data_IF_641506346520
#
_entry.id   IF_641506346520
#
_cell.length_a   1.000
_cell.length_b   1.000
_cell.length_c   1.000
_cell.angle_alpha   90.00
_cell.angle_beta   90.00
_cell.angle_gamma   90.00
#
_symmetry.space_group_name_H-M   'P 1'
#
loop_
_entity.id
_entity.type
_entity.pdbx_description
1 polymer ?
#
# COMPACT_ATOMS: atom_id res chain seq x y z
N UNK A 1 -1.56 -2.28 -18.23
CA UNK A 1 -1.61 -3.95 -17.67
C UNK A 1 -1.27 -3.63 -16.32
N UNK A 2 -0.23 -3.10 -16.30
CA UNK A 2 0.49 -3.57 -14.93
C UNK A 2 -0.54 -2.92 -13.63
N UNK A 3 -1.50 -2.03 -13.90
CA UNK A 3 -1.75 -1.36 -12.87
C UNK A 3 -3.01 -2.27 -12.22
N UNK A 4 -3.49 -3.04 -13.23
CA UNK A 4 -4.72 -3.98 -12.97
C UNK A 4 -4.28 -5.15 -12.31
N UNK A 5 -2.69 -5.70 -12.38
CA UNK A 5 -2.09 -6.49 -11.91
C UNK A 5 -1.68 -5.81 -10.36
N UNK A 6 -1.10 -5.02 -10.28
CA UNK A 6 -0.99 -4.46 -8.62
C UNK A 6 -2.26 -3.85 -8.16
N UNK A 7 -3.36 -3.76 -9.02
CA UNK A 7 -4.58 -3.56 -8.06
C UNK A 7 -5.60 -5.26 -7.55
N UNK A 8 -5.06 -6.11 -8.44
CA UNK A 8 -5.49 -7.96 -7.56
C UNK A 8 -4.27 -7.81 -6.17
N UNK A 9 -3.26 -7.75 -6.46
CA UNK A 9 -2.40 -7.61 -5.73
C UNK A 9 -2.50 -6.99 -4.13
N UNK A 10 -2.27 -5.68 -4.54
CA UNK A 10 -2.86 -5.06 -3.55
C UNK A 10 -4.76 -5.55 -2.60
N UNK A 11 -5.44 -5.23 -3.66
CA UNK A 11 -6.76 -5.87 -2.90
C UNK A 11 -6.53 -7.49 -1.60
N UNK A 12 -5.88 -8.29 -2.82
CA UNK A 12 -5.15 -9.53 -1.83
C UNK A 12 -5.02 -9.22 -0.33
N UNK A 13 -3.32 -8.30 -0.60
CA UNK A 13 -3.02 -7.81 0.55
C UNK A 13 -3.50 -6.47 1.60
N UNK A 14 -4.90 -6.35 1.22
CA UNK A 14 -5.73 -5.61 2.08
C UNK A 14 -6.72 -6.53 2.77
N UNK A 15 -6.98 -7.49 1.70
CA UNK A 15 -8.00 -8.35 2.90
C UNK A 15 -7.03 -9.32 3.46
N UNK A 16 -5.78 -10.17 3.53
CA UNK A 16 -5.09 -10.38 4.44
C UNK A 16 -5.10 -9.43 5.64
N UNK A 17 -5.16 -7.97 5.59
CA UNK A 17 -4.62 -6.67 6.12
C UNK A 17 -6.33 -6.86 7.46
N UNK A 18 -7.06 -6.41 6.43
CA UNK A 18 -8.60 -6.70 7.15
C UNK A 18 -9.01 -7.75 7.96
N UNK A 19 -8.53 -8.92 7.16
CA UNK A 19 -8.82 -10.44 8.18
C UNK A 19 -7.95 -10.20 9.38
N UNK A 20 -6.94 -9.88 9.73
CA UNK A 20 -5.80 -9.77 10.99
C UNK A 20 -6.86 -8.51 11.80
N UNK A 21 -7.34 -7.55 11.42
CA UNK A 21 -7.60 -6.89 12.46
C UNK A 21 -9.14 -7.67 12.69
N UNK A 22 -9.87 -7.92 11.89
CA UNK A 22 -11.43 -8.72 12.10
C UNK A 22 -11.08 -10.01 13.43
N UNK A 23 -9.97 -10.66 13.26
CA UNK A 23 -9.77 -11.95 14.16
C UNK A 23 -8.94 -11.16 15.19
N UNK A 24 -7.73 -10.59 15.21
CA UNK A 24 -7.67 -10.01 15.89
C UNK A 24 -8.44 -8.90 17.59
N UNK A 25 -9.38 -8.30 16.34
CA UNK A 25 -9.96 -7.24 17.61
C UNK A 25 -11.03 -7.34 17.39
N UNK A 26 -11.88 -8.57 17.94
CA UNK A 26 -13.29 -9.08 17.86
C UNK A 26 -14.27 -8.40 18.06
N UNK A 27 -15.20 -7.40 17.33
CA UNK A 27 -15.86 -6.69 17.12
C UNK A 27 -15.41 -5.31 17.10
N UNK A 28 -14.30 -4.91 16.76
CA UNK A 28 -14.20 -3.72 16.42
C UNK A 28 -14.54 -3.42 15.12
N UNK A 29 -15.11 -3.82 14.10
CA UNK A 29 -15.78 -3.79 13.17
C UNK A 29 -17.11 -4.14 12.79
N UNK A 30 -17.86 -3.93 13.92
CA UNK A 30 -19.33 -3.93 14.44
C UNK A 30 -19.51 -2.92 15.08
N UNK A 31 -18.37 -1.68 15.50
CA UNK A 31 -18.54 -0.81 16.59
C UNK A 31 -18.73 -0.50 15.39
N UNK A 32 -20.01 0.50 15.61
CA UNK A 32 -20.06 1.90 14.48
C UNK A 32 -20.16 3.19 14.73
N UNK A 33 -18.64 3.38 15.74
CA UNK A 33 -18.14 4.29 16.15
C UNK A 33 -17.63 5.38 15.23
N UNK A 34 -17.58 6.66 14.63
CA UNK A 34 -16.65 7.09 13.64
C UNK A 34 -15.21 6.64 14.04
N UNK A 35 -14.81 7.00 15.18
CA UNK A 35 -13.65 7.02 15.84
C UNK A 35 -12.70 5.43 15.07
N UNK A 36 -13.72 4.37 15.29
CA UNK A 36 -13.30 3.11 14.65
C UNK A 36 -12.80 2.82 13.43
N UNK A 37 -14.00 3.54 12.94
CA UNK A 37 -14.03 3.34 10.78
C UNK A 37 -12.89 3.97 10.87
N UNK A 38 -12.48 5.65 11.18
CA UNK A 38 -11.45 6.36 10.31
C UNK A 38 -10.25 5.59 10.80
N UNK A 39 -10.17 4.75 11.90
CA UNK A 39 -8.49 4.14 12.40
C UNK A 39 -8.57 3.14 11.61
N UNK A 40 -9.73 2.21 11.15
CA UNK A 40 -9.71 1.27 10.53
C UNK A 40 -9.42 1.42 8.72
N UNK A 41 -9.80 2.39 8.49
CA UNK A 41 -9.52 3.47 6.96
C UNK A 41 -7.87 3.66 7.00
N UNK A 42 -8.06 4.62 8.02
CA UNK A 42 -6.45 4.68 8.28
C UNK A 42 -5.22 3.95 8.67
N UNK A 43 -5.73 2.96 8.93
CA UNK A 43 -5.22 1.51 8.84
C UNK A 43 -4.40 0.70 7.42
N UNK A 44 -5.85 0.42 7.09
CA UNK A 44 -5.70 0.35 5.43
C UNK A 44 -5.39 1.24 4.64
N UNK A 45 -5.13 2.52 4.29
CA UNK A 45 -4.25 3.38 4.23
C UNK A 45 -2.80 3.06 3.97
N UNK A 46 -2.36 2.92 5.70
CA UNK A 46 -0.99 2.82 6.25
C UNK A 46 -0.48 0.92 5.33
N UNK A 47 -1.38 0.29 5.55
CA UNK A 47 -1.25 -1.20 4.88
C UNK A 47 -1.16 -0.98 2.93
N UNK A 48 -1.80 -0.02 2.51
CA UNK A 48 -1.45 -0.21 0.93
C UNK A 48 0.09 0.49 1.30
N UNK A 49 -0.12 1.70 2.04
CA UNK A 49 1.37 2.49 1.59
C UNK A 49 2.60 1.64 2.20
N UNK A 50 2.33 0.76 2.84
CA UNK A 50 3.41 -0.52 3.08
C UNK A 50 3.82 -0.97 2.09
N UNK A 51 2.57 -1.84 1.29
CA UNK A 51 3.04 -2.80 0.40
C UNK A 51 3.63 -2.04 -0.94
N UNK A 52 3.22 -0.35 -1.10
CA UNK A 52 3.93 -0.04 -2.53
C UNK A 52 5.33 0.24 -1.76
N UNK A 53 5.47 1.23 -0.66
CA UNK A 53 7.04 1.77 -0.28
C UNK A 53 7.94 0.43 0.17
N UNK A 54 7.48 -0.65 0.45
CA UNK A 54 8.46 -2.30 0.48
C UNK A 54 8.67 -2.61 -0.82
N UNK A 55 7.71 -2.61 -1.80
CA UNK A 55 8.44 -2.89 -3.69
C UNK A 55 9.48 -2.18 -4.14
N UNK A 56 8.95 -0.77 -3.80
CA UNK A 56 9.48 0.36 -4.47
C UNK A 56 11.30 0.93 -3.60
N UNK A 57 10.99 0.57 -2.69
CA UNK A 57 12.35 0.52 -1.64
C UNK A 57 13.58 -0.52 -2.13
N UNK A 58 13.23 -1.58 -1.64
CA UNK A 58 14.11 -2.58 -2.10
C UNK A 58 14.34 -3.50 -2.99
N UNK A 59 13.39 -3.08 -4.84
CA UNK A 59 13.63 -3.84 -5.63
C UNK A 59 13.39 -2.37 -7.19
N UNK A 60 12.79 -1.71 -6.28
CA UNK A 60 12.27 -0.29 -7.65
C UNK A 60 10.80 -0.90 -8.08
N UNK A 61 10.40 -1.97 -8.27
CA UNK A 61 9.52 -3.10 -8.49
C UNK A 61 8.58 -3.56 -7.89
N UNK A 62 6.84 -3.53 -8.24
CA UNK A 62 6.54 -4.28 -7.53
C UNK A 62 6.08 -5.81 -8.46
N UNK A 63 5.25 -6.84 -8.41
CA UNK A 63 5.51 -8.30 -8.63
C UNK A 63 5.31 -7.49 -10.11
N UNK A 64 4.16 -6.76 -10.17
CA UNK A 64 3.09 -6.62 -11.59
C UNK A 64 4.36 -6.04 -12.58
N UNK A 65 4.91 -4.58 -11.96
CA UNK A 65 6.13 -4.42 -12.55
C UNK A 65 7.40 -4.61 -13.28
N UNK A 66 7.66 -5.78 -12.06
CA UNK A 66 8.61 -6.75 -12.56
C UNK A 66 7.92 -7.77 -14.27
N UNK A 67 6.80 -8.35 -14.19
CA UNK A 67 6.54 -8.88 -15.34
C UNK A 67 6.34 -8.07 -16.81
N UNK A 68 6.51 -6.57 -17.01
CA UNK A 68 6.28 -5.78 -17.60
C UNK A 68 8.07 -5.15 -17.51
N UNK A 69 9.06 -5.68 -17.29
CA UNK A 69 10.29 -5.20 -17.00
C UNK A 69 10.49 -3.37 -16.49
N UNK A 70 9.10 -3.20 -16.20
CA UNK A 70 9.27 -1.71 -15.57
C UNK A 70 10.08 -1.14 -14.12
N UNK A 71 10.42 -0.25 -13.91
CA UNK A 71 11.21 -0.03 -12.66
C UNK A 71 11.32 1.58 -12.02
N UNK A 72 11.07 1.68 -11.24
CA UNK A 72 10.81 3.19 -10.59
C UNK A 72 12.35 3.16 -10.29
N UNK A 73 12.62 4.56 -10.55
CA UNK A 73 14.00 5.09 -10.34
C UNK A 73 14.11 6.47 -9.71
N UNK A 74 14.79 6.74 -9.26
CA UNK A 74 15.43 8.56 -9.24
C UNK A 74 15.49 9.10 -10.31
N UNK A 75 15.64 10.16 -10.60
CA UNK A 75 16.08 11.47 -11.97
C UNK A 75 17.80 10.63 -12.02
N UNK A 76 18.71 10.26 -11.45
CA UNK A 76 19.72 9.85 -11.68
C UNK A 76 19.83 8.22 -11.40
N UNK A 77 19.16 7.73 -11.70
CA UNK A 77 18.91 6.54 -11.84
C UNK A 77 18.75 5.19 -10.80
N UNK A 78 18.87 6.11 -9.52
CA UNK A 78 19.14 5.02 -8.29
C UNK A 78 17.89 4.33 -8.47
N UNK A 79 17.71 3.07 -6.80
CA UNK A 79 16.93 3.18 -6.36
C UNK A 79 15.72 4.27 -5.63
N UNK A 80 15.13 3.83 -5.15
CA UNK A 80 14.22 4.97 -4.16
C UNK A 80 14.37 4.62 -2.67
N UNK A 81 14.63 5.91 -1.87
CA UNK A 81 15.16 5.68 -0.52
C UNK A 81 13.66 5.17 -0.12
N UNK A 82 13.65 4.59 1.04
CA UNK A 82 12.44 4.79 2.00
C UNK A 82 11.49 5.92 2.07
N UNK A 83 12.42 7.07 2.53
CA UNK A 83 11.69 8.30 2.84
C UNK A 83 10.76 9.05 1.52
N UNK A 84 11.88 8.91 0.54
CA UNK A 84 11.19 8.88 -0.86
C UNK A 84 9.90 8.43 -1.66
N UNK A 85 10.10 7.07 -0.98
CA UNK A 85 8.74 6.51 -1.61
C UNK A 85 7.83 6.50 -0.75
N UNK A 86 7.33 6.90 0.60
CA UNK A 86 6.76 7.35 1.70
C UNK A 86 6.34 9.19 1.25
N UNK A 87 7.11 10.22 0.68
CA UNK A 87 6.82 11.09 0.71
C UNK A 87 5.68 10.93 -0.59
N UNK A 88 6.27 10.06 -1.38
CA UNK A 88 5.64 9.71 -3.50
C UNK A 88 4.09 9.45 -3.13
N UNK A 89 4.40 8.29 -2.26
CA UNK A 89 2.83 7.63 -1.38
C UNK A 89 1.91 8.99 -1.34
N UNK A 90 2.17 9.30 0.12
CA UNK A 90 1.83 10.47 0.41
C UNK A 90 1.04 11.95 -0.55
N UNK A 91 1.91 11.99 -1.29
CA UNK A 91 1.57 12.77 -2.25
C UNK A 91 0.94 12.28 -3.65
N UNK A 92 0.65 11.16 -3.62
CA UNK A 92 -0.46 10.27 -4.38
C UNK A 92 -1.61 10.54 -3.58
N UNK A 93 -1.75 9.88 -2.64
CA UNK A 93 -2.88 9.59 -1.80
C UNK A 93 -3.59 11.04 -1.60
N UNK A 94 -2.21 12.61 -1.28
CA UNK A 94 -2.95 13.48 -1.51
C UNK A 94 -3.98 14.16 -2.75
N UNK A 95 -3.79 13.89 -3.44
CA UNK A 95 -3.92 13.82 -4.76
C UNK A 95 -4.95 13.20 -5.47
N UNK A 96 -5.38 12.19 -4.77
CA UNK A 96 -6.60 11.54 -5.15
C UNK A 96 -8.01 11.56 -4.86
#
# INVERSE_FOLDING_TARGET
MSMFYDALLLMAWLFVAGFMVVDLIPGAVVERSALVQVSFQAYLVVAAGLYFVLFWARSGQTLAMKTWHLRVVTQEGAALSWRRAWIRYFWALATL
#
